data_IF_528112661717
#
_entry.id   IF_528112661717
#
_cell.length_a   1.000
_cell.length_b   1.000
_cell.length_c   1.000
_cell.angle_alpha   90.00
_cell.angle_beta   90.00
_cell.angle_gamma   90.00
#
_symmetry.space_group_name_H-M   'P 1'
#
loop_
_entity.id
_entity.type
_entity.pdbx_description
1 polymer ?
#
# COMPACT_ATOMS: atom_id res chain seq x y z
N UNK A 1 21.17 6.94 2.54
CA UNK A 1 19.91 6.23 2.75
C UNK A 1 18.71 6.64 1.95
N UNK A 2 17.54 5.65 1.60
CA UNK A 2 16.11 5.86 0.66
C UNK A 2 15.35 6.20 2.27
N UNK A 3 15.16 6.80 2.62
CA UNK A 3 14.06 7.01 3.47
C UNK A 3 12.77 5.50 3.83
N UNK A 4 12.47 5.73 5.21
CA UNK A 4 11.11 4.40 5.79
C UNK A 4 9.62 5.20 4.50
N UNK A 5 9.62 3.61 3.65
CA UNK A 5 8.41 3.26 2.84
C UNK A 5 7.38 2.94 3.40
N UNK A 6 6.03 3.64 3.44
CA UNK A 6 5.16 3.56 3.84
C UNK A 6 3.72 2.61 2.78
N UNK A 7 3.69 1.79 3.10
CA UNK A 7 2.57 0.65 2.35
C UNK A 7 1.36 0.91 3.26
N UNK A 8 0.19 1.16 2.16
CA UNK A 8 -1.27 1.18 2.73
C UNK A 8 -1.79 0.37 1.88
N UNK A 9 -2.64 -0.80 2.32
CA UNK A 9 -3.21 -1.41 1.61
C UNK A 9 -5.12 -0.94 1.42
N UNK A 10 -5.44 -1.19 0.38
CA UNK A 10 -6.88 -0.79 0.39
C UNK A 10 -7.52 -1.51 -0.64
N UNK A 11 -8.93 -1.89 -0.54
CA UNK A 11 -10.22 -2.30 -1.36
C UNK A 11 -10.82 -1.28 -2.42
N UNK A 12 -10.64 -0.39 -1.83
CA UNK A 12 -12.23 0.91 -2.29
C UNK A 12 -11.35 1.84 -3.02
N UNK A 13 -11.23 2.45 -4.21
CA UNK A 13 -10.97 3.73 -4.85
C UNK A 13 -11.31 5.06 -4.54
N UNK A 14 -12.13 4.94 -2.95
CA UNK A 14 -12.76 5.83 -2.50
C UNK A 14 -11.47 6.83 -1.97
N UNK A 15 -11.42 7.84 -2.35
CA UNK A 15 -10.50 8.87 -2.54
C UNK A 15 -9.99 9.64 -0.91
N UNK A 16 -11.05 9.89 -0.83
CA UNK A 16 -11.39 10.05 0.96
C UNK A 16 -10.21 9.50 1.82
N UNK A 17 -10.21 8.07 1.43
CA UNK A 17 -9.51 7.49 2.76
C UNK A 17 -7.83 7.46 2.41
N UNK A 18 -7.74 7.47 0.93
CA UNK A 18 -6.16 7.80 0.79
C UNK A 18 -6.09 8.87 1.33
N UNK A 19 -6.61 10.01 0.80
CA UNK A 19 -6.22 11.74 1.49
C UNK A 19 -6.40 11.50 3.02
N UNK A 20 -6.98 10.74 3.90
CA UNK A 20 -7.17 10.78 5.12
C UNK A 20 -5.75 9.76 5.55
N UNK A 21 -5.44 8.86 4.97
CA UNK A 21 -4.45 8.21 5.45
C UNK A 21 -2.72 9.18 4.84
N UNK A 22 -2.69 9.72 3.85
CA UNK A 22 -1.74 10.87 3.60
C UNK A 22 -1.56 11.92 4.64
N UNK A 23 -2.71 12.35 5.25
CA UNK A 23 -2.93 13.31 6.16
C UNK A 23 -2.15 12.80 7.43
N UNK A 24 -2.77 11.54 8.00
CA UNK A 24 -2.09 10.80 8.85
C UNK A 24 -0.59 10.39 9.16
N UNK A 25 0.06 10.56 8.07
CA UNK A 25 1.59 10.62 8.41
C UNK A 25 2.17 11.95 7.71
N UNK A 26 1.52 13.07 8.34
CA UNK A 26 1.94 14.46 7.47
C UNK A 26 2.26 15.02 5.81
N UNK A 27 1.44 14.08 5.25
CA UNK A 27 1.61 14.10 3.68
C UNK A 27 3.08 13.54 3.35
N UNK A 28 3.72 12.61 3.58
CA UNK A 28 4.89 11.98 3.74
C UNK A 28 4.25 11.16 1.89
N UNK A 29 5.19 10.61 1.38
CA UNK A 29 4.72 9.58 0.01
C UNK A 29 4.35 8.47 0.64
N UNK A 30 3.58 7.48 0.21
CA UNK A 30 2.66 6.39 0.52
C UNK A 30 2.95 6.08 -0.81
N UNK A 31 2.84 4.79 -0.83
CA UNK A 31 2.75 3.23 -1.75
C UNK A 31 1.49 2.63 -1.24
N UNK A 32 0.54 2.63 -2.39
CA UNK A 32 -0.67 1.80 -1.98
C UNK A 32 -0.72 0.56 -2.91
N UNK A 33 -1.14 -0.13 -2.28
CA UNK A 33 -1.63 -1.76 -2.76
C UNK A 33 -3.04 -1.76 -2.82
N UNK A 34 -3.11 -1.55 -3.98
CA UNK A 34 -4.72 -1.75 -4.32
C UNK A 34 -5.52 -3.02 -4.92
N UNK A 35 -6.56 -3.17 -3.86
CA UNK A 35 -7.15 -5.05 -4.24
C UNK A 35 -7.94 -4.51 -5.68
N UNK A 36 -7.17 -4.35 -6.66
CA UNK A 36 -7.80 -4.02 -8.33
C UNK A 36 -6.99 -4.85 -9.00
N UNK A 37 -8.18 -5.45 -10.15
CA UNK A 37 -7.35 -6.01 -11.54
C UNK A 37 -7.23 -4.68 -12.84
N UNK A 38 -7.81 -3.73 -12.43
CA UNK A 38 -7.85 -2.32 -12.96
C UNK A 38 -5.95 -2.25 -13.55
N UNK A 39 -6.29 -1.57 -14.25
CA UNK A 39 -4.44 -0.87 -14.88
C UNK A 39 -3.98 0.09 -13.87
N UNK A 40 -3.00 0.23 -13.88
CA UNK A 40 -2.49 1.64 -12.65
C UNK A 40 -3.09 2.89 -13.02
N UNK A 41 -2.85 2.64 -14.69
CA UNK A 41 -3.54 4.19 -15.53
C UNK A 41 -5.07 4.35 -15.00
N UNK A 42 -5.69 3.50 -15.39
CA UNK A 42 -7.07 3.44 -14.71
C UNK A 42 -7.30 4.02 -13.47
N UNK A 43 -6.61 2.97 -12.24
CA UNK A 43 -6.58 3.58 -11.05
C UNK A 43 -6.62 4.59 -10.78
N UNK A 44 -5.65 5.31 -11.25
CA UNK A 44 -5.01 6.88 -11.21
C UNK A 44 -6.07 7.92 -11.66
N UNK A 45 -6.53 7.65 -12.95
CA UNK A 45 -7.60 7.93 -13.17
C UNK A 45 -8.76 8.11 -12.63
N UNK A 46 -9.36 7.36 -12.56
CA UNK A 46 -10.50 7.33 -11.22
C UNK A 46 -10.14 7.87 -9.69
N UNK A 47 -9.08 7.64 -8.97
CA UNK A 47 -8.75 8.80 -8.04
C UNK A 47 -8.62 9.87 -8.18
N UNK A 48 -7.95 10.68 -9.62
CA UNK A 48 -8.26 11.90 -9.87
C UNK A 48 -9.51 12.84 -10.14
N UNK A 49 -9.91 11.92 -10.83
CA UNK A 49 -11.61 12.18 -10.98
C UNK A 49 -12.28 12.28 -10.12
N UNK A 50 -12.27 11.15 -9.33
CA UNK A 50 -13.45 11.18 -7.82
C UNK A 50 -12.83 12.77 -7.31
N UNK A 51 -11.70 12.66 -6.93
CA UNK A 51 -11.46 13.26 -6.45
C UNK A 51 -11.52 15.13 -6.50
N UNK A 52 -11.45 15.59 -7.80
CA UNK A 52 -11.71 16.65 -8.82
C UNK A 52 -12.93 17.04 -8.47
N UNK A 53 -13.78 15.62 -9.09
CA UNK A 53 -15.36 15.90 -8.63
C UNK A 53 -15.79 16.51 -7.41
N UNK A 54 -15.38 16.24 -6.23
CA UNK A 54 -15.64 16.28 -4.96
C UNK A 54 -14.96 17.40 -4.40
N UNK A 55 -13.63 18.26 -5.03
CA UNK A 55 -13.05 19.21 -4.15
C UNK A 55 -13.15 20.61 -5.37
N UNK A 56 -13.41 21.20 -5.05
CA UNK A 56 -13.71 22.60 -5.89
C UNK A 56 -11.92 23.41 -5.72
N UNK A 57 -10.92 23.04 -5.43
CA UNK A 57 -9.98 23.09 -5.24
C UNK A 57 -8.61 22.43 -5.93
N UNK A 58 -8.63 22.27 -7.75
CA UNK A 58 -7.45 21.14 -7.83
C UNK A 58 -6.16 21.17 -7.72
N UNK A 59 -5.79 22.41 -7.22
CA UNK A 59 -4.47 22.29 -6.87
C UNK A 59 -4.18 21.38 -5.44
N UNK A 60 -5.14 21.63 -4.30
CA UNK A 60 -4.79 20.46 -3.05
C UNK A 60 -5.04 19.09 -3.52
N UNK A 61 -5.92 18.55 -4.91
CA UNK A 61 -6.28 17.33 -5.49
C UNK A 61 -4.31 17.56 -6.28
N UNK A 62 -3.84 17.84 -6.51
CA UNK A 62 -2.71 17.95 -7.41
C UNK A 62 -1.42 17.42 -6.29
N UNK A 63 -1.51 18.07 -5.15
CA UNK A 63 -0.97 17.82 -4.01
C UNK A 63 -0.97 16.05 -3.33
N UNK A 64 -2.10 15.74 -3.15
CA UNK A 64 -2.25 15.07 -2.35
C UNK A 64 -2.41 13.29 -3.46
N UNK A 65 -2.42 13.87 -5.06
CA UNK A 65 -2.14 12.90 -6.14
C UNK A 65 -0.65 12.51 -6.19
N UNK A 66 0.21 13.93 -5.90
CA UNK A 66 1.76 13.74 -5.96
C UNK A 66 2.47 12.86 -4.73
N UNK A 67 1.33 13.04 -3.25
CA UNK A 67 1.50 12.06 -2.33
C UNK A 67 1.81 10.39 -2.84
N UNK A 68 1.05 10.00 -3.53
CA UNK A 68 1.15 8.89 -4.24
C UNK A 68 2.36 8.28 -4.54
N UNK A 69 3.17 7.92 -3.89
CA UNK A 69 4.43 7.37 -4.53
C UNK A 69 4.66 6.35 -5.67
N UNK A 70 4.21 5.23 -4.90
CA UNK A 70 3.57 3.91 -5.86
C UNK A 70 2.36 3.60 -5.84
N UNK A 71 1.51 2.80 -7.18
CA UNK A 71 0.37 2.11 -6.88
C UNK A 71 0.54 0.85 -7.75
N UNK A 72 -0.03 0.06 -6.80
CA UNK A 72 0.47 -1.88 -6.38
C UNK A 72 -1.26 -2.51 -6.95
N UNK A 73 -1.14 -2.92 -8.47
CA UNK A 73 -2.62 -3.49 -8.44
C UNK A 73 -2.33 -4.61 -7.82
N UNK A 74 -3.22 -6.10 -7.95
CA UNK A 74 -3.16 -7.50 -7.72
C UNK A 74 -2.76 -8.29 -8.36
N UNK A 75 -2.04 -7.89 -10.00
CA UNK A 75 -1.82 -8.31 -11.21
C UNK A 75 -0.31 -8.21 -11.04
N UNK A 76 0.46 -7.16 -10.74
CA UNK A 76 1.44 -6.42 -10.29
C UNK A 76 1.89 -7.29 -9.22
N UNK A 77 1.32 -7.06 -8.48
CA UNK A 77 1.66 -7.97 -6.91
C UNK A 77 2.06 -9.14 -7.00
N UNK A 78 1.06 -10.09 -8.18
CA UNK A 78 1.50 -11.57 -8.45
C UNK A 78 2.72 -12.17 -9.15
N UNK A 79 2.71 -10.80 -10.07
CA UNK A 79 4.17 -10.98 -10.74
C UNK A 79 4.95 -10.70 -10.14
N UNK A 80 5.59 -9.56 -9.13
CA UNK A 80 6.70 -9.78 -8.19
C UNK A 80 6.74 -10.80 -7.58
N UNK A 81 5.54 -11.47 -6.74
CA UNK A 81 5.67 -12.38 -5.63
C UNK A 81 6.06 -13.98 -6.32
N UNK A 82 5.56 -13.53 -8.18
CA UNK A 82 6.36 -15.09 -8.62
C UNK A 82 7.61 -14.66 -8.53
N UNK A 83 8.06 -13.60 -8.98
CA UNK A 83 9.77 -13.50 -9.17
C UNK A 83 10.55 -13.65 -8.24
N UNK A 84 9.37 -13.60 -6.78
CA UNK A 84 10.57 -13.56 -5.46
C UNK A 84 11.02 -14.82 -5.26
N UNK A 85 9.95 -15.81 -5.60
CA UNK A 85 9.56 -16.98 -5.25
C UNK A 85 10.61 -17.61 -6.23
N UNK A 86 10.80 -17.56 -7.56
CA UNK A 86 11.95 -17.66 -8.56
C UNK A 86 13.38 -17.66 -7.97
N UNK A 87 13.22 -16.57 -7.41
CA UNK A 87 14.89 -16.27 -7.22
C UNK A 87 15.04 -16.50 -5.37
N UNK A 88 14.49 -17.58 -5.01
CA UNK A 88 15.00 -18.30 -3.84
C UNK A 88 13.89 -17.62 -2.41
N UNK A 89 13.14 -16.44 -2.53
CA UNK A 89 12.95 -15.49 -1.53
C UNK A 89 11.57 -16.25 -0.67
N UNK A 90 11.23 -17.44 -1.02
CA UNK A 90 10.10 -18.07 -0.89
C UNK A 90 9.72 -17.90 1.01
N UNK A 91 11.27 -18.78 1.51
CA UNK A 91 10.99 -18.61 3.01
C UNK A 91 11.08 -17.58 3.68
N UNK A 92 12.25 -16.45 3.19
CA UNK A 92 11.65 -14.85 3.78
C UNK A 92 10.44 -14.48 3.94
N UNK A 93 10.10 -15.09 2.74
CA UNK A 93 8.88 -13.71 2.41
C UNK A 93 7.37 -14.52 3.82
N UNK A 94 7.69 -16.22 3.73
CA UNK A 94 6.75 -16.60 4.89
C UNK A 94 7.11 -16.24 6.45
N UNK A 95 8.37 -15.98 6.34
CA UNK A 95 9.39 -15.92 8.05
C UNK A 95 8.59 -14.98 8.47
N UNK A 96 8.17 -13.34 7.51
CA UNK A 96 8.15 -11.87 7.96
C UNK A 96 6.61 -12.17 7.84
N UNK A 97 5.77 -12.78 6.86
CA UNK A 97 4.37 -13.00 7.27
C UNK A 97 4.34 -13.15 8.68
N UNK A 98 4.88 -14.59 8.92
CA UNK A 98 4.67 -15.33 10.23
C UNK A 98 5.28 -14.03 11.43
N UNK A 99 6.11 -13.48 11.08
CA UNK A 99 6.82 -12.12 12.44
C UNK A 99 5.79 -11.80 12.13
N UNK A 100 5.07 -10.74 11.55
CA UNK A 100 4.51 -9.30 11.30
C UNK A 100 2.77 -10.17 12.16
N UNK A 101 2.42 -11.25 11.79
CA UNK A 101 1.59 -11.76 12.30
C UNK A 101 1.74 -11.81 13.78
N UNK A 102 2.73 -12.26 14.63
CA UNK A 102 3.29 -12.90 16.18
C UNK A 102 3.29 -10.79 16.38
N UNK A 103 3.76 -10.07 15.84
CA UNK A 103 3.42 -8.62 16.00
C UNK A 103 2.40 -7.82 15.80
N UNK A 104 1.47 -8.16 15.40
CA UNK A 104 0.17 -7.90 14.99
C UNK A 104 -1.28 -8.22 16.16
N UNK A 105 -0.85 -9.78 16.62
CA UNK A 105 -1.64 -10.20 17.47
C UNK A 105 -0.91 -10.57 18.84
N UNK A 106 0.09 -9.07 19.24
CA UNK A 106 0.83 -9.49 20.43
C UNK A 106 1.48 -11.10 21.19
N UNK A 107 1.68 -11.64 19.86
CA UNK A 107 2.34 -13.22 20.53
C UNK A 107 3.61 -13.09 20.82
N UNK A 108 3.30 -13.42 22.43
CA UNK A 108 4.81 -13.79 23.42
C UNK A 108 4.76 -15.12 22.50
N UNK A 109 6.22 -15.14 22.35
CA UNK A 109 6.62 -16.87 21.69
C UNK A 109 6.35 -17.45 23.61
N UNK A 110 5.87 -18.15 24.40
CA UNK A 110 5.89 -18.73 25.22
C UNK A 110 7.11 -19.62 24.98
N UNK A 111 7.99 -19.01 25.87
CA UNK A 111 9.46 -20.72 26.19
C UNK A 111 8.58 -21.84 26.99
N UNK A 112 8.27 -22.36 25.54
CA UNK A 112 7.74 -23.98 26.09
C UNK A 112 9.00 -24.65 26.80
N UNK A 113 9.68 -24.03 27.65
CA UNK A 113 10.61 -24.85 29.16
C UNK A 113 9.86 -25.98 29.78
N UNK A 114 9.70 -27.21 28.96
CA UNK A 114 9.66 -28.38 29.62
C UNK A 114 10.29 -28.99 28.97
#
# INVERSE_FOLDING_TARGET
MKPLRFFQVTETLDFKKYFLDIDKIQKYPISFVIKSTDSIEEITQKIKENASKAYSIKTIVGKYIDCLEEVINIPNLIIRFRENVKQGYLNNILEEIILQGKVAFNYEETDDEE
#
